data_IF_949744317409
#
_entry.id   IF_949744317409
#
_cell.length_a   1.000
_cell.length_b   1.000
_cell.length_c   1.000
_cell.angle_alpha   90.00
_cell.angle_beta   90.00
_cell.angle_gamma   90.00
#
_symmetry.space_group_name_H-M   'P 1'
#
loop_
_entity.id
_entity.type
_entity.pdbx_description
1 polymer ?
#
# COMPACT_ATOMS: atom_id res chain seq x y z
N UNK A 1 -3.06 1.74 44.75
CA UNK A 1 -1.70 1.25 43.89
C UNK A 1 -2.44 -0.56 43.80
N UNK A 2 -2.56 -0.72 42.72
CA UNK A 2 -3.74 -2.05 42.28
C UNK A 2 -2.61 -3.21 42.18
N UNK A 3 -2.77 -4.09 43.08
CA UNK A 3 -2.32 -5.17 43.20
C UNK A 3 -3.35 -6.53 42.12
N UNK A 4 -2.55 -6.00 41.00
CA UNK A 4 -2.93 -7.33 40.32
C UNK A 4 -1.82 -6.89 38.57
N UNK A 5 -0.97 -6.37 38.80
CA UNK A 5 0.38 -6.31 37.93
C UNK A 5 0.92 -7.25 38.98
N UNK A 6 1.81 -8.21 37.85
CA UNK A 6 2.56 -9.51 38.24
C UNK A 6 2.19 -10.95 38.99
N UNK A 7 2.53 -11.47 37.43
CA UNK A 7 2.76 -12.91 37.22
C UNK A 7 2.51 -13.67 36.54
N UNK A 8 2.32 -13.82 35.29
CA UNK A 8 2.06 -15.12 34.34
C UNK A 8 2.74 -16.09 34.90
N UNK A 9 2.28 -16.76 35.54
CA UNK A 9 3.26 -18.25 36.13
C UNK A 9 3.33 -19.05 35.13
N UNK A 10 5.23 -19.26 35.73
CA UNK A 10 5.95 -19.98 35.06
C UNK A 10 5.40 -20.80 33.60
N UNK A 11 4.50 -21.60 34.50
CA UNK A 11 3.31 -22.79 33.50
C UNK A 11 2.43 -22.20 32.55
N UNK A 12 2.50 -20.88 32.29
CA UNK A 12 1.33 -20.43 31.50
C UNK A 12 2.23 -20.49 30.10
N UNK A 13 3.86 -19.63 30.19
CA UNK A 13 4.66 -19.46 28.96
C UNK A 13 5.17 -20.85 28.78
N UNK A 14 5.44 -22.05 29.81
CA UNK A 14 5.88 -23.03 29.39
C UNK A 14 4.96 -24.49 28.58
N UNK A 15 3.18 -23.91 29.11
CA UNK A 15 2.47 -24.46 28.05
C UNK A 15 2.49 -23.77 26.27
N UNK A 16 2.69 -22.82 26.47
CA UNK A 16 2.29 -22.41 25.25
C UNK A 16 4.18 -22.45 24.21
N UNK A 17 4.96 -22.58 25.12
CA UNK A 17 6.02 -23.07 24.07
C UNK A 17 6.14 -24.31 23.96
N UNK A 18 5.08 -25.42 24.27
CA UNK A 18 4.97 -26.67 23.82
C UNK A 18 4.44 -26.82 22.83
N UNK A 19 3.27 -25.46 22.05
CA UNK A 19 2.92 -25.42 20.85
C UNK A 19 3.12 -25.02 19.58
N UNK A 20 2.83 -25.67 18.40
CA UNK A 20 3.39 -25.05 16.65
C UNK A 20 1.75 -24.58 16.70
N UNK A 21 1.69 -23.07 16.21
CA UNK A 21 0.79 -22.99 15.23
C UNK A 21 1.21 -22.99 13.78
N UNK A 22 0.03 -24.05 13.00
CA UNK A 22 0.36 -24.79 11.65
C UNK A 22 -0.99 -24.11 10.98
N UNK A 23 -0.42 -23.48 9.94
CA UNK A 23 -1.80 -23.06 9.00
C UNK A 23 -2.16 -24.28 8.15
N UNK A 24 -3.62 -24.80 7.92
CA UNK A 24 -4.16 -25.55 7.25
C UNK A 24 -4.13 -24.71 5.55
N UNK A 25 -3.57 -25.70 4.45
CA UNK A 25 -3.39 -24.86 3.13
C UNK A 25 -4.37 -25.26 2.34
N UNK A 26 -5.66 -25.90 2.91
CA UNK A 26 -6.86 -25.96 1.67
C UNK A 26 -7.53 -24.48 1.19
N UNK A 27 -7.53 -24.25 0.40
CA UNK A 27 -7.69 -22.78 -0.04
C UNK A 27 -8.94 -22.13 0.77
N UNK A 28 -10.09 -23.22 1.12
CA UNK A 28 -11.03 -23.09 1.60
C UNK A 28 -10.93 -23.21 3.29
N UNK A 29 -10.26 -23.54 3.38
CA UNK A 29 -9.98 -23.05 5.08
C UNK A 29 -9.06 -22.48 5.78
N UNK A 30 -8.00 -22.57 5.53
CA UNK A 30 -6.73 -21.67 6.42
C UNK A 30 -7.00 -20.93 7.62
N UNK A 31 -7.63 -22.01 8.44
CA UNK A 31 -7.08 -21.70 9.67
C UNK A 31 -6.22 -22.15 10.43
N UNK A 32 -5.92 -21.21 11.35
CA UNK A 32 -4.27 -21.89 12.15
C UNK A 32 -5.32 -23.17 13.58
N UNK A 33 -4.26 -24.09 13.67
CA UNK A 33 -4.37 -25.09 14.41
C UNK A 33 -3.24 -24.79 15.30
N UNK A 34 -3.01 -25.14 16.72
CA UNK A 34 -2.33 -25.70 17.13
C UNK A 34 -1.97 -27.34 17.00
N UNK A 35 -0.47 -27.53 16.80
CA UNK A 35 0.04 -28.72 17.79
C UNK A 35 1.00 -29.26 18.46
N UNK A 36 1.09 -30.24 19.02
CA UNK A 36 2.64 -30.59 20.14
C UNK A 36 4.08 -30.54 19.15
N UNK A 37 4.43 -29.51 20.29
CA UNK A 37 6.14 -30.03 19.33
C UNK A 37 6.77 -31.02 19.03
N UNK A 38 6.38 -31.99 20.00
CA UNK A 38 6.52 -33.53 19.50
C UNK A 38 5.99 -33.87 18.58
N UNK A 39 5.12 -33.31 18.16
CA UNK A 39 4.19 -33.98 16.54
C UNK A 39 5.01 -33.49 15.25
N UNK A 40 5.86 -33.75 14.70
CA UNK A 40 6.98 -34.21 13.37
C UNK A 40 6.68 -33.49 12.33
N UNK A 41 6.35 -32.29 12.37
CA UNK A 41 6.03 -31.39 11.29
C UNK A 41 7.25 -31.29 10.43
N UNK A 42 6.94 -31.88 9.01
CA UNK A 42 7.50 -31.51 7.31
C UNK A 42 7.03 -29.81 7.45
N UNK A 43 8.46 -28.94 7.85
CA UNK A 43 8.33 -27.40 7.47
C UNK A 43 7.62 -27.54 5.43
N UNK A 44 8.46 -28.04 4.82
CA UNK A 44 9.05 -28.45 3.43
C UNK A 44 7.59 -28.87 2.54
N UNK A 45 6.58 -28.96 3.40
CA UNK A 45 5.29 -30.03 3.28
C UNK A 45 3.91 -29.03 3.43
N UNK A 46 2.69 -29.32 2.30
CA UNK A 46 1.81 -28.52 2.60
C UNK A 46 0.85 -29.45 3.89
N UNK A 47 0.51 -28.60 4.89
CA UNK A 47 -0.10 -29.06 6.16
C UNK A 47 -1.62 -28.69 5.97
N UNK A 48 -2.41 -29.56 6.40
CA UNK A 48 -3.90 -29.53 6.07
C UNK A 48 -4.33 -30.15 7.52
N UNK A 49 -5.86 -29.71 8.25
CA UNK A 49 -6.78 -30.10 9.07
C UNK A 49 -6.36 -31.33 9.30
N UNK A 50 -6.71 -32.49 8.50
CA UNK A 50 -6.83 -33.77 8.42
C UNK A 50 -5.38 -34.22 9.23
N UNK A 51 -4.60 -33.45 9.29
CA UNK A 51 -3.10 -34.34 9.63
C UNK A 51 -3.02 -33.78 11.07
N UNK A 52 -3.97 -33.19 11.46
CA UNK A 52 -4.19 -32.86 12.73
C UNK A 52 -4.03 -34.12 13.90
N UNK A 53 -3.16 -34.46 14.71
CA UNK A 53 -3.20 -35.43 15.59
C UNK A 53 -4.68 -35.29 16.82
N UNK A 54 -4.88 -34.28 16.78
CA UNK A 54 -6.01 -33.77 17.65
C UNK A 54 -7.35 -33.88 17.00
N UNK A 55 -7.85 -35.51 16.83
CA UNK A 55 -8.98 -35.35 16.14
C UNK A 55 -9.98 -34.33 16.54
N UNK A 56 -10.32 -33.47 17.45
CA UNK A 56 -11.28 -32.66 17.74
C UNK A 56 -10.91 -31.11 16.63
N UNK A 57 -9.61 -31.37 16.27
CA UNK A 57 -9.60 -29.94 15.20
C UNK A 57 -8.64 -30.30 14.11
N UNK A 58 -9.20 -31.87 13.88
CA UNK A 58 -8.57 -32.42 12.70
C UNK A 58 -9.56 -32.16 10.92
N UNK A 59 -10.46 -31.38 11.42
CA UNK A 59 -11.35 -30.98 10.04
C UNK A 59 -11.50 -29.28 9.98
N UNK A 60 -11.96 -29.34 8.63
CA UNK A 60 -12.05 -28.10 8.36
C UNK A 60 -13.37 -27.21 8.60
N UNK A 61 -14.09 -27.94 8.85
CA UNK A 61 -15.41 -27.06 9.31
C UNK A 61 -15.36 -26.95 11.13
N UNK A 62 -14.70 -27.36 11.34
CA UNK A 62 -14.00 -26.77 12.96
C UNK A 62 -13.60 -25.55 13.32
N UNK A 63 -14.29 -24.51 13.44
CA UNK A 63 -13.92 -22.97 14.00
C UNK A 63 -12.70 -23.42 14.12
N UNK A 64 -12.10 -21.88 14.13
CA UNK A 64 -10.51 -21.41 14.65
C UNK A 64 -10.70 -21.15 16.01
N UNK A 65 -10.45 -21.97 17.29
CA UNK A 65 -10.25 -21.08 18.70
C UNK A 65 -9.74 -19.81 18.66
N UNK A 66 -10.50 -18.65 19.24
CA UNK A 66 -10.20 -17.52 19.55
C UNK A 66 -9.21 -16.92 19.97
N UNK A 67 -8.14 -17.25 20.41
CA UNK A 67 -6.74 -17.02 21.14
C UNK A 67 -5.69 -16.88 20.93
N UNK A 68 -5.78 -16.43 19.32
CA UNK A 68 -4.33 -15.95 18.37
C UNK A 68 -4.71 -14.45 18.26
N UNK A 69 -4.41 -13.80 19.71
CA UNK A 69 -4.39 -12.44 19.41
C UNK A 69 -2.44 -12.19 19.15
N UNK A 70 -1.91 -12.22 18.08
CA UNK A 70 -0.41 -11.40 18.57
C UNK A 70 -0.09 -11.23 19.69
N UNK A 71 -0.87 -9.72 20.47
CA UNK A 71 -1.14 -9.77 21.34
C UNK A 71 -1.05 -10.35 22.67
N UNK A 72 -1.22 -11.67 22.65
CA UNK A 72 -1.17 -12.43 23.64
C UNK A 72 0.34 -12.89 24.22
N UNK A 73 1.10 -13.96 23.21
CA UNK A 73 1.94 -13.76 22.43
C UNK A 73 3.44 -13.07 22.65
N UNK A 74 3.04 -12.02 22.28
CA UNK A 74 3.84 -10.57 22.56
C UNK A 74 4.47 -10.42 23.93
N UNK A 75 3.26 -10.34 24.21
CA UNK A 75 3.40 -9.86 26.13
C UNK A 75 3.92 -10.88 27.12
N UNK A 76 4.50 -11.95 26.25
CA UNK A 76 5.14 -13.49 26.70
C UNK A 76 6.64 -13.52 25.86
N UNK A 77 6.81 -12.30 25.32
CA UNK A 77 7.97 -12.35 24.69
C UNK A 77 8.46 -13.79 23.31
N UNK A 78 6.97 -14.06 23.19
CA UNK A 78 6.97 -15.07 22.20
C UNK A 78 6.64 -14.29 20.58
N UNK A 79 7.38 -14.76 19.50
CA UNK A 79 7.07 -13.78 18.34
C UNK A 79 6.47 -14.84 17.55
N UNK A 80 5.66 -14.52 16.65
CA UNK A 80 4.79 -15.22 15.72
C UNK A 80 6.19 -14.67 14.50
N UNK A 81 6.43 -16.07 13.47
CA UNK A 81 6.58 -16.05 12.62
C UNK A 81 6.48 -16.36 11.46
N UNK A 82 6.02 -15.24 10.28
CA UNK A 82 4.75 -15.82 9.12
C UNK A 82 5.41 -16.22 7.74
N UNK A 83 5.02 -17.50 7.55
CA UNK A 83 5.96 -17.43 5.67
C UNK A 83 5.96 -16.61 5.04
N UNK A 84 7.13 -16.57 3.99
CA UNK A 84 6.92 -15.57 3.70
C UNK A 84 6.23 -15.47 1.99
N UNK A 85 5.33 -14.98 1.63
CA UNK A 85 4.69 -14.61 0.68
C UNK A 85 5.54 -14.54 -0.73
N UNK A 86 5.05 -15.47 -1.51
CA UNK A 86 6.08 -15.14 -3.36
C UNK A 86 5.17 -13.70 -4.05
N UNK A 87 6.29 -13.11 -4.64
CA UNK A 87 5.58 -11.80 -5.03
C UNK A 87 4.67 -12.54 -6.32
N UNK A 88 3.86 -11.59 -6.56
CA UNK A 88 2.80 -11.22 -7.59
C UNK A 88 1.28 -12.04 -6.50
N UNK A 89 1.69 -12.40 -5.08
CA UNK A 89 0.67 -12.73 -4.38
C UNK A 89 -0.93 -11.66 -4.38
N UNK A 90 -1.66 -12.35 -4.97
CA UNK A 90 -2.84 -11.33 -4.10
C UNK A 90 -3.12 -11.17 -3.03
N UNK A 91 -3.85 -10.37 -2.25
CA UNK A 91 -3.56 -9.91 -0.83
C UNK A 91 -4.87 -8.87 -0.42
N UNK A 92 -4.82 -9.10 0.78
CA UNK A 92 -6.11 -8.21 1.41
C UNK A 92 -5.02 -7.46 2.17
N UNK A 93 -4.80 -5.96 2.22
CA UNK A 93 -4.37 -5.49 3.41
C UNK A 93 -5.07 -4.26 4.10
N UNK A 94 -4.79 -4.38 5.49
CA UNK A 94 -5.59 -3.49 6.27
C UNK A 94 -4.40 -2.24 6.80
N UNK A 95 -5.13 -1.10 5.65
CA UNK A 95 -3.80 0.22 6.15
C UNK A 95 -4.65 1.28 6.88
N UNK A 96 -4.50 1.54 7.92
CA UNK A 96 -4.73 2.45 9.00
C UNK A 96 -6.46 3.16 9.27
N UNK A 97 -7.35 3.55 8.59
CA UNK A 97 -8.50 3.33 8.82
C UNK A 97 -9.37 3.18 7.38
N UNK A 98 -8.80 2.35 6.72
CA UNK A 98 -8.85 1.77 5.37
C UNK A 98 -9.75 0.50 5.77
N UNK A 99 -10.64 0.12 4.85
CA UNK A 99 -11.13 -1.37 4.80
C UNK A 99 -9.92 -2.51 4.35
N UNK A 100 -10.23 -3.89 4.73
CA UNK A 100 -9.17 -4.56 3.88
C UNK A 100 -9.17 -4.58 2.62
N UNK A 101 -8.39 -4.12 1.81
CA UNK A 101 -7.92 -3.63 0.30
C UNK A 101 -7.31 -4.67 -0.03
N UNK A 102 -8.13 -4.89 -1.40
CA UNK A 102 -6.89 -5.66 -2.31
C UNK A 102 -5.80 -5.61 -3.24
N UNK A 103 -4.79 -6.03 -3.15
CA UNK A 103 -3.61 -5.69 -3.27
C UNK A 103 -2.47 -6.89 -3.80
N UNK A 104 -1.53 -6.63 -5.08
CA UNK A 104 -0.74 -7.67 -4.79
C UNK A 104 0.45 -7.44 -4.34
N UNK A 105 1.13 -8.69 -4.15
CA UNK A 105 2.69 -7.94 -3.50
C UNK A 105 3.68 -7.49 -4.73
N UNK A 106 4.23 -6.99 -4.90
CA UNK A 106 5.07 -5.93 -6.08
C UNK A 106 6.15 -5.58 -5.94
N UNK A 107 7.58 -6.02 -6.53
CA UNK A 107 8.79 -4.88 -6.38
C UNK A 107 8.33 -3.43 -5.78
N UNK A 108 9.03 -2.74 -5.38
CA UNK A 108 9.47 -1.56 -4.72
C UNK A 108 9.84 -0.91 -6.09
N UNK A 109 9.44 0.05 -6.67
CA UNK A 109 10.38 0.87 -7.80
C UNK A 109 11.71 1.40 -7.68
N UNK A 110 11.75 1.98 -6.15
CA UNK A 110 13.02 2.90 -5.80
C UNK A 110 13.91 1.42 -5.63
N UNK A 111 13.72 0.51 -5.45
CA UNK A 111 14.85 -0.55 -4.50
C UNK A 111 14.60 -2.02 -5.68
N UNK A 112 13.79 -2.12 -6.11
CA UNK A 112 13.13 -3.52 -6.67
C UNK A 112 13.18 -4.90 -5.76
N UNK A 113 12.94 -4.53 -4.29
CA UNK A 113 12.36 -5.15 -3.53
C UNK A 113 10.91 -5.34 -3.24
N UNK A 114 10.41 -6.70 -3.25
CA UNK A 114 9.41 -6.76 -2.86
C UNK A 114 8.75 -7.11 -0.98
N UNK A 115 9.86 -7.11 -0.33
CA UNK A 115 9.66 -7.61 1.22
C UNK A 115 10.63 -6.90 1.62
N UNK A 116 11.01 -6.65 2.93
CA UNK A 116 11.98 -6.28 3.96
C UNK A 116 12.22 -7.53 5.16
N UNK A 117 13.32 -7.62 5.24
CA UNK A 117 13.74 -8.53 6.70
C UNK A 117 14.15 -8.25 7.71
N UNK A 118 13.83 -8.70 9.26
CA UNK A 118 14.35 -8.60 10.06
C UNK A 118 15.90 -8.91 10.72
N UNK A 119 16.61 -8.47 11.22
CA UNK A 119 17.90 -9.09 11.69
C UNK A 119 18.44 -10.80 11.54
N UNK A 120 17.03 -11.29 11.98
CA UNK A 120 16.65 -12.98 11.86
C UNK A 120 16.48 -13.54 10.62
N UNK A 121 16.08 -12.90 9.54
CA UNK A 121 15.93 -13.26 8.60
C UNK A 121 14.47 -13.18 7.75
N UNK A 122 13.53 -12.90 8.91
CA UNK A 122 11.95 -13.39 9.05
C UNK A 122 11.35 -11.59 8.31
N UNK A 123 10.36 -11.32 7.14
CA UNK A 123 9.88 -10.85 7.00
C UNK A 123 8.82 -9.89 7.80
N UNK A 124 8.79 -8.68 7.34
CA UNK A 124 8.90 -7.46 8.73
C UNK A 124 7.62 -6.83 8.00
N UNK A 125 8.18 -6.46 6.42
CA UNK A 125 7.27 -5.64 5.31
C UNK A 125 7.10 -6.25 4.22
N UNK A 126 5.43 -6.56 3.45
CA UNK A 126 5.63 -6.28 2.32
C UNK A 126 5.48 -4.68 1.22
N UNK A 127 6.03 -4.43 0.35
CA UNK A 127 5.65 -3.23 -0.86
C UNK A 127 4.43 -4.13 -1.35
N UNK A 128 2.89 -4.07 -1.70
CA UNK A 128 2.04 -3.81 -2.26
C UNK A 128 1.63 -2.45 -2.87
N UNK A 129 1.34 -3.04 -4.09
CA UNK A 129 0.59 -2.38 -5.17
C UNK A 129 -0.74 -2.53 -4.96
N UNK A 130 -1.74 -1.42 -4.55
CA UNK A 130 -3.55 -1.47 -4.23
C UNK A 130 -4.12 -1.06 -5.67
N UNK A 131 -4.93 -2.19 -5.81
CA UNK A 131 -5.89 -2.75 -6.95
C UNK A 131 -6.46 -1.35 -7.11
N UNK A 132 -7.30 -1.26 -8.07
CA UNK A 132 -8.29 -0.08 -8.19
C UNK A 132 -8.11 1.47 -9.06
N UNK A 133 -8.82 1.99 -9.70
CA UNK A 133 -8.17 3.29 -10.52
C UNK A 133 -8.13 4.25 -9.30
N UNK A 134 -7.49 5.08 -9.41
CA UNK A 134 -5.87 4.93 -9.64
C UNK A 134 -5.05 3.21 -8.78
N UNK A 135 -4.26 2.83 -9.24
CA UNK A 135 -3.51 1.86 -8.40
C UNK A 135 -2.53 2.89 -7.46
N UNK A 136 -2.56 2.55 -5.61
CA UNK A 136 -1.63 3.31 -5.18
C UNK A 136 -0.76 1.70 -4.69
N UNK A 137 0.19 2.48 -4.33
CA UNK A 137 1.63 1.50 -3.54
C UNK A 137 2.07 1.95 -1.69
N UNK A 138 2.36 0.81 -1.15
CA UNK A 138 2.19 0.60 0.47
C UNK A 138 3.62 -0.03 1.14
N UNK A 139 4.60 0.30 1.91
CA UNK A 139 4.72 -1.18 2.55
C UNK A 139 3.81 -1.43 3.90
N UNK A 140 3.42 -2.40 3.53
CA UNK A 140 2.51 -3.08 4.33
C UNK A 140 3.18 -4.14 6.05
N UNK A 141 2.88 -3.75 6.91
CA UNK A 141 3.30 -5.01 7.47
C UNK A 141 2.85 -6.04 7.78
N UNK A 142 3.73 -7.18 8.01
CA UNK A 142 3.05 -8.78 7.51
C UNK A 142 1.77 -9.14 8.17
N UNK A 143 1.58 -8.32 10.04
CA UNK A 143 0.92 -8.93 10.71
C UNK A 143 -0.71 -8.08 9.90
N UNK A 144 -0.24 -7.37 8.74
CA UNK A 144 -1.84 -6.49 8.13
C UNK A 144 -1.94 -6.92 6.57
N UNK A 145 -1.66 -8.37 6.36
CA UNK A 145 -1.43 -8.67 5.25
C UNK A 145 -2.32 -9.97 5.21
N UNK A 146 -3.30 -10.05 4.32
CA UNK A 146 -3.72 -11.51 4.53
C UNK A 146 -3.85 -12.26 2.73
N UNK A 147 -3.95 -13.38 2.63
CA UNK A 147 -4.34 -13.48 1.33
C UNK A 147 -5.52 -13.45 1.19
N UNK A 148 -5.91 -13.05 -0.34
CA UNK A 148 -6.73 -12.43 -0.81
C UNK A 148 -8.10 -13.88 -0.94
N UNK A 149 -9.52 -13.64 -0.22
CA UNK A 149 -10.70 -14.15 -0.33
C UNK A 149 -11.28 -13.33 -0.66
N UNK A 150 -12.45 -13.85 -1.24
CA UNK A 150 -13.71 -12.86 -1.43
C UNK A 150 -14.73 -13.73 -0.44
N UNK A 151 -14.48 -12.86 0.85
CA UNK A 151 -14.74 -12.59 2.17
C UNK A 151 -16.54 -11.60 2.19
N UNK A 152 -17.54 -12.25 1.98
CA UNK A 152 -18.86 -11.16 2.67
C UNK A 152 -18.35 -9.96 3.28
N UNK A 153 -18.10 -8.86 2.33
CA UNK A 153 -17.67 -7.61 2.82
C UNK A 153 -18.74 -6.83 3.35
N UNK A 154 -18.29 -6.54 4.84
CA UNK A 154 -19.06 -5.30 5.73
C UNK A 154 -19.19 -4.06 4.78
N UNK A 155 -19.51 -4.08 3.31
CA UNK A 155 -19.02 -3.20 2.42
C UNK A 155 -20.39 -1.88 2.74
N UNK A 156 -21.34 -2.39 3.49
CA UNK A 156 -22.50 -1.61 4.30
C UNK A 156 -21.93 -0.26 4.79
N UNK A 157 -20.97 -0.91 5.23
CA UNK A 157 -19.97 0.69 6.31
C UNK A 157 -19.55 1.90 5.07
N UNK A 158 -19.23 1.36 3.63
CA UNK A 158 -18.78 2.68 3.16
C UNK A 158 -19.45 3.55 2.28
N UNK A 159 -19.04 4.51 2.06
CA UNK A 159 -20.15 5.54 1.45
C UNK A 159 -19.40 6.27 -0.05
N UNK A 160 -20.08 6.39 -0.63
CA UNK A 160 -19.76 7.89 -1.52
C UNK A 160 -18.67 7.10 -2.41
N UNK A 161 -17.61 7.86 -2.76
CA UNK A 161 -16.77 7.71 -3.85
C UNK A 161 -15.43 6.78 -3.32
N UNK A 162 -15.75 6.50 -1.73
CA UNK A 162 -14.56 5.00 -1.14
C UNK A 162 -15.42 3.94 -1.68
N UNK A 163 -16.37 3.97 -1.51
CA UNK A 163 -17.70 2.56 -2.00
C UNK A 163 -17.24 1.78 -3.44
N UNK A 164 -17.20 3.21 -3.96
CA UNK A 164 -16.82 2.80 -5.45
C UNK A 164 -15.83 2.49 -5.95
N UNK A 165 -14.93 3.18 -5.67
CA UNK A 165 -13.70 2.43 -5.32
C UNK A 165 -13.23 1.44 -5.05
N UNK A 166 -13.68 0.92 -3.63
CA UNK A 166 -13.61 -0.50 -3.33
C UNK A 166 -13.83 -1.39 -4.19
N UNK A 167 -15.56 -1.03 -4.84
CA UNK A 167 -15.75 -1.94 -5.73
C UNK A 167 -15.03 -2.25 -7.01
N UNK A 168 -14.86 -0.93 -7.60
CA UNK A 168 -13.25 -1.36 -8.83
C UNK A 168 -12.38 -2.36 -8.74
N UNK A 169 -11.68 -2.17 -7.22
CA UNK A 169 -10.82 -2.68 -6.80
C UNK A 169 -10.75 -4.35 -6.21
N UNK A 170 -12.21 -4.43 -5.84
CA UNK A 170 -12.46 -5.70 -5.69
C UNK A 170 -12.89 -6.39 -7.39
N UNK A 171 -13.72 -5.91 -8.25
CA UNK A 171 -13.70 -6.49 -9.44
C UNK A 171 -12.68 -6.56 -10.49
N UNK A 172 -11.48 -5.84 -9.92
CA UNK A 172 -10.06 -6.00 -10.37
C UNK A 172 -9.29 -7.31 -9.68
N UNK A 173 -9.52 -7.22 -8.59
CA UNK A 173 -9.05 -8.74 -7.88
C UNK A 173 -9.71 -9.61 -8.35
N UNK A 174 -11.13 -9.70 -8.38
CA UNK A 174 -11.80 -10.93 -8.63
C UNK A 174 -11.09 -11.53 -10.31
N UNK A 175 -11.30 -10.45 -11.36
CA UNK A 175 -10.65 -10.88 -12.68
C UNK A 175 -9.36 -11.61 -12.47
N UNK A 176 -8.48 -11.24 -11.28
CA UNK A 176 -6.87 -11.83 -11.85
C UNK A 176 -6.87 -12.90 -10.22
N UNK A 177 -7.68 -13.22 -10.05
CA UNK A 177 -7.12 -14.20 -8.54
C UNK A 177 -6.85 -15.10 -9.34
N UNK A 178 -7.27 -15.62 -10.86
CA UNK A 178 -6.88 -17.38 -10.89
C UNK A 178 -6.00 -17.04 -12.10
N UNK A 179 -4.96 -15.89 -12.09
CA UNK A 179 -4.01 -16.13 -12.46
C UNK A 179 -2.81 -16.13 -11.38
N UNK A 180 -1.54 -16.57 -12.42
CA UNK A 180 -0.74 -16.95 -11.69
C UNK A 180 0.53 -15.30 -11.19
N UNK A 181 1.17 -15.52 -10.00
CA UNK A 181 1.60 -14.95 -9.55
C UNK A 181 2.72 -14.10 -10.79
N UNK A 182 3.46 -14.69 -11.92
CA UNK A 182 3.91 -13.89 -12.75
C UNK A 182 3.05 -13.01 -13.66
N UNK A 183 1.83 -13.64 -13.89
CA UNK A 183 0.79 -12.68 -14.54
C UNK A 183 0.64 -11.89 -13.93
N UNK A 184 0.35 -11.87 -12.56
CA UNK A 184 -0.32 -10.70 -11.87
C UNK A 184 0.72 -9.58 -12.15
N UNK A 185 2.11 -9.82 -11.59
CA UNK A 185 2.97 -8.71 -11.52
C UNK A 185 3.48 -7.76 -13.12
N UNK A 186 3.06 -8.84 -14.14
CA UNK A 186 2.73 -8.33 -15.69
C UNK A 186 1.69 -7.22 -15.80
N UNK A 187 0.56 -7.27 -14.60
CA UNK A 187 -0.44 -6.26 -14.78
C UNK A 187 -0.35 -4.84 -13.94
N UNK A 188 0.92 -5.10 -13.32
CA UNK A 188 1.45 -4.13 -12.33
C UNK A 188 1.38 -2.80 -13.08
N UNK A 189 0.67 -1.99 -12.77
CA UNK A 189 0.76 -1.00 -13.18
C UNK A 189 2.23 0.34 -13.05
N UNK A 190 2.62 0.39 -12.19
CA UNK A 190 3.76 1.29 -11.61
C UNK A 190 4.92 0.65 -12.32
N UNK A 191 5.37 1.74 -13.72
CA UNK A 191 6.19 1.62 -14.18
C UNK A 191 7.21 2.59 -14.54
N UNK A 192 8.16 2.30 -13.12
CA UNK A 192 9.01 3.83 -13.02
C UNK A 192 9.98 4.80 -14.79
N UNK A 193 9.93 3.77 -15.24
CA UNK A 193 10.75 4.34 -16.67
C UNK A 193 10.10 4.48 -17.38
N UNK A 194 8.18 4.67 -17.62
CA UNK A 194 7.17 4.99 -18.12
C UNK A 194 7.39 6.91 -17.59
N UNK A 195 7.52 7.05 -16.53
CA UNK A 195 7.44 8.46 -15.58
C UNK A 195 8.48 8.79 -16.16
N UNK A 196 9.76 8.50 -15.76
CA UNK A 196 11.12 8.76 -16.73
C UNK A 196 10.73 9.20 -18.43
N UNK A 197 10.12 8.35 -18.64
CA UNK A 197 10.32 9.00 -20.35
C UNK A 197 9.18 9.90 -20.72
N UNK A 198 8.38 9.89 -19.65
CA UNK A 198 7.19 11.07 -19.94
C UNK A 198 7.91 12.52 -19.18
N UNK A 199 8.56 12.51 -17.76
CA UNK A 199 9.69 13.48 -17.34
C UNK A 199 10.75 13.96 -18.28
N UNK A 200 11.21 13.17 -19.14
CA UNK A 200 12.68 13.29 -19.97
C UNK A 200 12.09 14.11 -21.11
N UNK A 201 10.69 13.98 -21.54
CA UNK A 201 9.75 14.32 -22.75
C UNK A 201 9.17 15.93 -22.38
N UNK A 202 8.43 15.98 -20.82
CA UNK A 202 8.19 17.18 -20.85
C UNK A 202 9.72 17.99 -20.70
N UNK A 203 10.89 17.45 -20.08
CA UNK A 203 11.87 18.33 -19.87
C UNK A 203 12.66 18.89 -21.40
N UNK A 204 12.58 18.24 -22.63
CA UNK A 204 12.75 18.03 -23.67
C UNK A 204 11.89 19.23 -24.60
N UNK A 205 10.49 18.79 -24.11
CA UNK A 205 9.48 20.15 -24.76
C UNK A 205 9.69 21.77 -24.02
N UNK A 206 10.30 21.68 -22.67
CA UNK A 206 10.76 22.93 -22.01
C UNK A 206 11.70 23.52 -22.63
N UNK A 207 12.58 22.53 -22.80
CA UNK A 207 14.14 23.16 -23.58
C UNK A 207 13.38 23.62 -25.10
N UNK A 208 13.28 23.13 -25.75
CA UNK A 208 12.53 23.93 -27.03
C UNK A 208 12.09 24.57 -27.18
N UNK A 209 11.04 24.94 -26.20
CA UNK A 209 10.37 26.34 -26.30
C UNK A 209 10.56 27.43 -25.40
N UNK A 210 12.10 26.97 -24.50
CA UNK A 210 13.27 27.82 -24.43
C UNK A 210 13.83 28.32 -25.51
N UNK A 211 14.20 27.61 -26.04
CA UNK A 211 15.17 27.91 -27.43
C UNK A 211 14.30 28.74 -28.47
N UNK A 212 12.75 28.22 -28.57
CA UNK A 212 12.31 29.12 -29.44
C UNK A 212 12.22 30.27 -28.74
N UNK A 213 11.53 30.74 -27.94
CA UNK A 213 11.77 32.03 -27.32
C UNK A 213 12.72 32.72 -27.16
N UNK A 214 14.36 32.02 -27.14
CA UNK A 214 15.40 32.69 -27.82
C UNK A 214 15.60 33.43 -28.95
N UNK A 215 15.18 32.78 -29.59
CA UNK A 215 15.43 32.70 -31.23
C UNK A 215 14.63 34.08 -31.48
N UNK A 216 13.27 34.15 -31.37
CA UNK A 216 11.95 34.75 -31.19
C UNK A 216 12.45 36.13 -30.74
N UNK A 217 13.41 36.40 -29.69
CA UNK A 217 13.60 37.73 -28.80
C UNK A 217 14.91 38.28 -29.59
N UNK A 218 15.89 37.26 -30.14
CA UNK A 218 16.58 37.91 -31.12
C UNK A 218 16.10 38.43 -32.89
N UNK A 219 14.99 37.80 -33.56
CA UNK A 219 14.20 38.09 -33.97
C UNK A 219 13.89 39.58 -34.62
N UNK A 220 13.12 39.47 -33.25
CA UNK A 220 12.26 40.68 -32.84
C UNK A 220 13.11 42.00 -32.69
N UNK A 221 14.27 42.41 -32.78
CA UNK A 221 15.29 43.29 -32.70
C UNK A 221 14.92 44.22 -33.93
N UNK A 222 15.32 43.77 -35.16
CA UNK A 222 15.32 44.21 -36.26
C UNK A 222 14.05 44.95 -36.81
N UNK A 223 12.85 44.53 -36.20
CA UNK A 223 11.70 45.35 -36.99
C UNK A 223 10.59 46.46 -36.02
N UNK A 224 11.57 47.79 -35.93
CA UNK A 224 10.12 48.98 -36.15
C UNK A 224 9.02 48.79 -35.51
N UNK A 225 8.84 49.95 -34.06
CA UNK A 225 8.44 51.15 -34.12
C UNK A 225 6.82 50.77 -33.91
N UNK A 226 6.20 51.22 -32.93
CA UNK A 226 5.21 52.05 -32.81
C UNK A 226 3.39 51.17 -32.51
N UNK A 227 3.08 51.36 -32.12
CA UNK A 227 1.65 51.27 -31.22
C UNK A 227 0.89 50.81 -30.26
N UNK A 228 -0.03 51.90 -29.59
CA UNK A 228 -0.46 51.40 -28.76
C UNK A 228 -1.76 50.80 -29.05
N UNK A 229 -2.36 49.67 -28.37
CA UNK A 229 -3.86 49.61 -28.18
C UNK A 229 -4.51 49.19 -26.64
N UNK A 230 -5.31 49.43 -25.79
CA UNK A 230 -5.99 48.98 -25.10
C UNK A 230 -6.91 47.90 -24.90
N UNK A 231 -6.97 46.71 -24.05
CA UNK A 231 -7.78 45.89 -24.52
C UNK A 231 -7.97 44.87 -22.88
N UNK A 232 -9.33 45.11 -22.48
CA UNK A 232 -9.71 44.63 -20.95
C UNK A 232 -10.31 43.36 -21.10
N UNK A 233 -10.93 43.06 -20.70
CA UNK A 233 -12.03 41.68 -20.12
C UNK A 233 -11.76 40.67 -19.73
N UNK A 234 -11.60 40.18 -18.25
CA UNK A 234 -12.67 39.23 -17.82
C UNK A 234 -12.29 37.41 -18.04
N UNK A 235 -11.75 36.96 -17.09
CA UNK A 235 -12.36 35.69 -15.85
C UNK A 235 -13.70 35.05 -16.63
N UNK A 236 -13.63 33.88 -16.78
CA UNK A 236 -14.42 32.62 -16.03
C UNK A 236 -14.16 31.67 -14.97
N UNK A 237 -14.72 31.67 -14.28
CA UNK A 237 -14.46 30.58 -13.50
C UNK A 237 -15.59 29.16 -13.44
N UNK A 238 -15.09 27.95 -12.59
CA UNK A 238 -16.03 27.00 -12.62
C UNK A 238 -14.88 26.29 -11.99
N UNK A 239 -15.12 26.48 -10.71
CA UNK A 239 -15.03 25.45 -9.35
C UNK A 239 -16.43 24.49 -9.58
N UNK A 240 -15.98 23.38 -9.13
CA UNK A 240 -16.38 22.03 -8.74
C UNK A 240 -15.26 20.90 -8.16
N UNK A 241 -15.94 20.62 -6.96
CA UNK A 241 -15.72 19.45 -5.64
C UNK A 241 -15.13 18.49 -6.09
N UNK A 242 -13.73 19.05 -5.74
CA UNK A 242 -12.80 18.32 -5.12
C UNK A 242 -13.17 17.27 -3.78
N UNK A 243 -13.90 15.89 -4.13
CA UNK A 243 -13.71 15.10 -3.13
C UNK A 243 -12.36 14.55 -3.16
N UNK A 244 -12.24 14.00 -1.71
CA UNK A 244 -11.00 13.60 -1.03
C UNK A 244 -10.49 12.48 -1.66
N UNK A 245 -9.61 12.87 -2.89
CA UNK A 245 -8.54 11.27 -3.16
C UNK A 245 -7.64 11.00 -1.93
N UNK A 246 -8.00 9.37 -2.24
CA UNK A 246 -6.91 8.22 -1.32
C UNK A 246 -5.27 8.43 -2.30
N UNK A 247 -4.18 9.30 -1.83
CA UNK A 247 -3.18 8.94 -1.95
C UNK A 247 -2.23 8.55 -1.08
N UNK A 248 -2.09 7.79 -0.78
CA UNK A 248 -1.00 6.20 0.15
C UNK A 248 -0.05 6.75 -1.01
N UNK A 249 1.01 7.27 0.14
CA UNK A 249 2.34 7.55 -0.09
C UNK A 249 3.04 6.66 -0.95
N UNK A 250 3.48 7.44 -2.01
CA UNK A 250 4.50 7.06 -3.23
C UNK A 250 4.44 7.78 -4.63
N UNK A 251 3.59 8.67 -4.84
CA UNK A 251 3.60 9.98 -5.13
C UNK A 251 2.95 11.32 -4.64
N UNK A 252 3.53 11.92 -3.73
CA UNK A 252 3.22 13.35 -3.79
C UNK A 252 3.79 14.29 -4.68
N UNK A 253 2.83 14.44 -5.47
CA UNK A 253 3.00 16.05 -5.47
C UNK A 253 2.57 17.00 -4.47
N UNK A 254 3.62 17.76 -4.14
CA UNK A 254 3.53 19.13 -3.53
C UNK A 254 2.92 19.87 -4.99
N UNK A 255 1.61 19.70 -4.83
CA UNK A 255 1.39 20.91 -5.51
C UNK A 255 1.92 22.14 -4.92
N UNK A 256 2.82 23.09 -5.68
CA UNK A 256 3.53 24.16 -5.11
C UNK A 256 2.51 25.06 -4.42
N UNK A 257 2.89 25.70 -3.01
CA UNK A 257 2.15 26.36 -2.72
C UNK A 257 0.62 26.52 -2.24
N UNK A 258 -0.11 27.25 -1.40
CA UNK A 258 -1.62 27.26 -1.19
C UNK A 258 -1.32 28.83 -1.72
N UNK A 259 -2.02 29.12 -2.63
CA UNK A 259 -2.34 30.57 -3.78
C UNK A 259 -1.90 31.50 -2.38
N UNK A 260 -2.36 31.03 -1.62
CA UNK A 260 -1.65 32.29 -0.30
C UNK A 260 -0.03 32.23 0.13
N UNK A 261 0.50 31.34 0.19
CA UNK A 261 1.90 31.34 0.34
C UNK A 261 2.67 31.48 -0.92
N UNK A 262 2.25 31.93 -2.09
CA UNK A 262 2.79 32.76 -3.44
C UNK A 262 2.50 33.78 -3.22
N UNK A 263 1.63 34.34 -2.92
CA UNK A 263 1.14 35.79 -2.60
C UNK A 263 1.92 36.13 -1.24
N UNK A 264 2.34 35.26 -0.43
CA UNK A 264 3.53 36.05 0.59
C UNK A 264 4.89 35.53 0.16
N UNK A 265 5.21 34.70 -0.35
CA UNK A 265 6.64 34.71 -1.09
C UNK A 265 7.02 35.91 -2.23
N UNK A 266 5.92 36.74 -2.82
CA UNK A 266 5.84 37.50 -3.52
C UNK A 266 6.28 38.91 -3.28
N UNK A 267 5.60 38.97 -2.24
CA UNK A 267 5.13 40.26 -1.23
C UNK A 267 6.43 40.56 -0.50
N UNK A 268 7.45 38.97 0.22
CA UNK A 268 8.91 39.42 0.43
C UNK A 268 10.22 39.56 -0.27
N UNK A 269 9.83 38.77 -1.75
CA UNK A 269 10.10 39.57 -2.80
C UNK A 269 10.63 41.22 -3.57
N UNK A 270 9.11 41.37 -3.01
CA UNK A 270 9.37 42.97 -3.84
C UNK A 270 10.06 43.70 -2.38
N UNK A 271 9.80 43.28 -1.22
CA UNK A 271 10.16 44.37 -0.36
C UNK A 271 11.93 43.73 -0.11
N UNK A 272 12.45 43.00 -0.28
CA UNK A 272 14.18 42.72 -0.64
C UNK A 272 14.27 43.84 -1.64
N UNK A 273 13.67 43.94 -2.61
CA UNK A 273 14.39 44.74 -3.79
C UNK A 273 13.77 45.93 -4.10
N UNK A 274 13.49 46.23 -2.61
CA UNK A 274 13.18 47.99 -2.24
C UNK A 274 14.24 48.68 -1.44
N UNK A 275 15.07 47.97 -1.32
CA UNK A 275 16.09 48.00 0.00
C UNK A 275 17.69 47.82 -0.59
N UNK A 276 18.03 47.58 -1.49
CA UNK A 276 19.25 47.83 -2.70
C UNK A 276 19.24 48.96 -3.78
#
# INVERSE_FOLDING_TARGET
MDYFDHIASEDETAYLSRWIWVQCESPNCLKWRHISKHDELDLDKPWFCHMNPDPFLSQCTVPQASSYKDSALSRQGLRVIYSQLPAGSLVLVKASKWPLWPAILSPDPSYDEYVTHDTDGNAVQYHVEFLGSPHTRFWALVPKVELFRLLPTNAKCLKGALKQSYKIAMEEAMHIQDMTCEERLKLCHFKPQELLFQATGLLTSIENMITECATESQSKQSHNSTTKRHGKINQETSEDGIGDILVIEGFRFESAASVEELRQLDRRLIKLNSLS
#
